data_IF_622500212331
#
_entry.id   IF_622500212331
#
_cell.length_a   1.000
_cell.length_b   1.000
_cell.length_c   1.000
_cell.angle_alpha   90.00
_cell.angle_beta   90.00
_cell.angle_gamma   90.00
#
_symmetry.space_group_name_H-M   'P 1'
#
loop_
_entity.id
_entity.type
_entity.pdbx_description
1 polymer ?
#
# COMPACT_ATOMS: atom_id res chain seq x y z
N UNK A 1 11.95 -25.68 -9.98
CA UNK A 1 11.84 -24.46 -9.30
C UNK A 1 10.72 -23.57 -10.32
N UNK A 2 9.64 -23.41 -10.15
CA UNK A 2 8.64 -22.61 -10.82
C UNK A 2 9.11 -21.17 -10.61
N UNK A 3 9.52 -19.96 -11.20
CA UNK A 3 9.29 -18.83 -10.88
C UNK A 3 7.95 -17.95 -10.32
N UNK A 4 8.04 -16.85 -9.95
CA UNK A 4 6.84 -16.14 -9.17
C UNK A 4 6.63 -15.15 -10.24
N UNK A 5 5.44 -15.03 -11.03
CA UNK A 5 4.85 -13.99 -11.68
C UNK A 5 4.21 -13.05 -11.02
N UNK A 6 5.19 -11.81 -10.71
CA UNK A 6 4.63 -10.81 -9.94
C UNK A 6 4.72 -9.79 -10.94
N UNK A 7 3.18 -8.64 -10.37
CA UNK A 7 2.59 -7.75 -10.91
C UNK A 7 3.18 -6.30 -10.03
N UNK A 8 4.05 -5.47 -10.50
CA UNK A 8 3.87 -3.90 -10.28
C UNK A 8 2.88 -2.94 -11.13
N UNK A 9 1.98 -2.63 -9.80
CA UNK A 9 0.72 -1.98 -10.86
C UNK A 9 0.07 -0.54 -9.65
N UNK A 10 -0.81 0.02 -10.27
CA UNK A 10 -1.14 0.85 -9.38
C UNK A 10 -3.01 0.26 -8.73
N UNK A 11 -3.03 -0.41 -9.52
CA UNK A 11 -4.41 -1.34 -9.00
C UNK A 11 -5.63 -0.43 -9.40
N UNK A 12 -5.63 0.21 -10.82
CA UNK A 12 -6.97 0.82 -10.81
C UNK A 12 -7.52 -0.27 -11.59
N UNK A 13 -7.47 -1.23 -12.14
CA UNK A 13 -8.20 -2.00 -13.61
C UNK A 13 -8.17 -3.43 -12.73
N UNK A 14 -9.58 -3.51 -12.02
CA UNK A 14 -9.94 -4.80 -10.92
C UNK A 14 -10.01 -6.00 -12.01
N UNK A 15 -10.97 -5.76 -13.24
CA UNK A 15 -11.18 -6.31 -14.11
C UNK A 15 -9.88 -7.23 -15.18
N UNK A 16 -9.17 -6.14 -15.34
CA UNK A 16 -8.25 -6.79 -15.71
C UNK A 16 -7.26 -7.72 -15.08
N UNK A 17 -6.98 -7.25 -13.38
CA UNK A 17 -6.23 -8.25 -13.01
C UNK A 17 -6.86 -9.27 -12.64
N UNK A 18 -8.28 -8.98 -12.62
CA UNK A 18 -9.28 -10.90 -12.80
C UNK A 18 -8.76 -11.74 -13.84
N UNK A 19 -8.69 -11.01 -15.24
CA UNK A 19 -7.68 -11.98 -16.06
C UNK A 19 -6.29 -12.68 -15.88
N UNK A 20 -5.72 -12.01 -15.86
CA UNK A 20 -4.27 -11.93 -14.98
C UNK A 20 -4.59 -12.91 -13.82
N UNK A 21 -4.73 -12.72 -13.07
CA UNK A 21 -4.85 -14.11 -12.46
C UNK A 21 -5.37 -15.39 -12.78
N UNK A 22 -6.75 -15.45 -13.50
CA UNK A 22 -7.08 -16.64 -14.37
C UNK A 22 -5.75 -16.94 -15.21
N UNK A 23 -4.73 -16.15 -15.49
CA UNK A 23 -3.79 -16.48 -16.44
C UNK A 23 -2.50 -16.99 -15.78
N UNK A 24 -2.56 -17.35 -14.18
CA UNK A 24 -1.41 -17.51 -13.44
C UNK A 24 -0.73 -16.54 -12.82
N UNK A 25 -0.96 -15.12 -12.67
CA UNK A 25 -0.60 -14.40 -11.91
C UNK A 25 -0.35 -14.88 -10.55
N UNK A 26 0.69 -14.61 -9.83
CA UNK A 26 0.66 -15.03 -8.41
C UNK A 26 0.98 -13.90 -7.09
N UNK A 27 1.34 -13.02 -7.52
CA UNK A 27 1.29 -11.92 -6.25
C UNK A 27 1.30 -10.58 -7.46
N UNK A 28 0.56 -9.46 -6.65
CA UNK A 28 0.63 -8.20 -6.99
C UNK A 28 1.46 -7.13 -5.51
N UNK A 29 1.83 -6.13 -6.32
CA UNK A 29 2.23 -4.97 -5.71
C UNK A 29 1.81 -3.50 -5.74
N UNK A 30 0.92 -2.94 -5.28
CA UNK A 30 0.28 -1.77 -5.77
C UNK A 30 0.87 -0.78 -4.94
N UNK A 31 1.25 0.21 -5.26
CA UNK A 31 1.85 1.35 -5.25
C UNK A 31 1.11 2.26 -4.64
N UNK A 32 1.27 2.80 -3.12
CA UNK A 32 0.23 3.89 -2.61
C UNK A 32 1.02 4.89 -1.90
N UNK A 33 0.94 6.37 -2.00
CA UNK A 33 1.48 6.77 -0.96
C UNK A 33 0.92 7.18 0.42
N UNK A 34 -0.67 7.06 0.21
CA UNK A 34 -1.34 6.99 1.26
C UNK A 34 -2.39 6.13 1.35
N UNK A 35 -3.01 5.87 2.59
CA UNK A 35 -4.25 5.08 2.32
C UNK A 35 -5.47 5.92 2.37
N UNK A 36 -5.13 7.14 2.87
CA UNK A 36 -6.07 8.21 3.04
C UNK A 36 -6.57 8.85 1.62
N UNK A 37 -8.02 8.52 1.10
CA UNK A 37 -8.50 9.30 -0.28
C UNK A 37 -7.58 10.24 -0.71
N UNK A 38 -8.29 11.85 0.11
CA UNK A 38 -7.47 12.45 -0.25
C UNK A 38 -6.46 12.79 -0.16
N UNK A 39 -5.33 12.15 0.48
CA UNK A 39 -4.01 12.15 0.26
C UNK A 39 -3.64 11.26 -1.59
N UNK A 40 -4.53 10.41 -1.52
CA UNK A 40 -3.97 9.56 -2.44
C UNK A 40 -4.23 10.63 -3.71
N UNK A 41 -5.57 10.94 -4.34
CA UNK A 41 -6.02 11.65 -4.81
C UNK A 41 -5.33 12.96 -4.98
N UNK A 42 -4.92 13.54 -4.20
CA UNK A 42 -3.99 15.09 -4.59
C UNK A 42 -2.21 14.38 -5.10
N UNK A 43 -2.06 12.90 -4.94
CA UNK A 43 -0.48 12.50 -4.83
C UNK A 43 -0.74 11.90 -6.21
N UNK A 44 -1.65 11.09 -6.57
CA UNK A 44 -1.74 10.31 -7.86
C UNK A 44 -2.82 11.00 -8.92
N UNK A 45 -3.93 11.60 -8.69
CA UNK A 45 -4.93 12.60 -10.09
C UNK A 45 -5.73 11.49 -10.71
N UNK A 46 -5.99 10.74 -9.90
CA UNK A 46 -6.46 9.64 -10.84
C UNK A 46 -7.65 10.09 -12.02
N UNK A 47 -7.92 9.42 -13.36
CA UNK A 47 -8.75 9.48 -14.41
C UNK A 47 -9.11 8.48 -14.72
N UNK A 48 -10.51 9.03 -14.92
CA UNK A 48 -10.91 7.52 -15.31
C UNK A 48 -11.28 6.10 -13.82
N UNK A 49 -11.00 6.64 -12.84
CA UNK A 49 -10.84 5.37 -11.81
C UNK A 49 -11.03 6.19 -10.29
N UNK A 50 -11.39 5.27 -9.44
CA UNK A 50 -11.23 6.21 -8.33
C UNK A 50 -10.36 5.50 -6.69
N UNK A 51 -10.04 5.26 -5.82
CA UNK A 51 -9.41 4.69 -4.89
C UNK A 51 -9.94 3.65 -4.82
N UNK A 52 -11.01 3.60 -4.45
CA UNK A 52 -12.00 2.34 -4.67
C UNK A 52 -11.71 0.96 -5.29
N UNK A 53 -11.54 1.72 -6.43
CA UNK A 53 -10.87 0.60 -7.64
C UNK A 53 -10.04 -0.32 -7.43
N UNK A 54 -8.94 0.53 -6.44
CA UNK A 54 -7.88 0.35 -6.15
C UNK A 54 -7.86 -0.77 -4.78
N UNK A 55 -8.79 -0.29 -4.17
CA UNK A 55 -9.29 -1.11 -3.06
C UNK A 55 -9.61 -2.59 -3.12
N UNK A 56 -10.71 -2.51 -4.58
CA UNK A 56 -11.26 -3.60 -5.04
C UNK A 56 -10.17 -4.91 -5.91
N UNK A 57 -9.10 -4.52 -6.12
CA UNK A 57 -7.82 -4.83 -6.63
C UNK A 57 -7.23 -5.68 -5.43
N UNK A 58 -6.97 -5.23 -4.46
CA UNK A 58 -6.79 -5.94 -3.31
C UNK A 58 -7.26 -6.86 -3.07
N UNK A 59 -8.77 -6.65 -2.39
CA UNK A 59 -10.04 -7.16 -2.07
C UNK A 59 -9.68 -8.64 -3.33
N UNK A 60 -10.39 -8.07 -4.20
CA UNK A 60 -10.09 -9.16 -5.21
C UNK A 60 -8.48 -10.33 -5.57
N UNK A 61 -7.62 -9.77 -5.07
CA UNK A 61 -6.35 -10.52 -4.58
C UNK A 61 -7.16 -11.41 -3.73
N UNK A 62 -6.94 -10.78 -2.43
CA UNK A 62 -6.94 -11.51 -0.75
C UNK A 62 -8.44 -12.76 -0.87
N UNK A 63 -9.21 -12.25 -1.78
CA UNK A 63 -10.33 -13.47 -2.02
C UNK A 63 -9.56 -14.63 -2.62
N UNK A 64 -9.06 -14.44 -3.84
CA UNK A 64 -8.41 -15.69 -4.21
C UNK A 64 -7.54 -16.07 -3.66
N UNK A 65 -6.92 -16.02 -2.11
CA UNK A 65 -5.51 -16.28 -1.58
C UNK A 65 -4.33 -16.12 -2.67
N UNK A 66 -3.82 -14.39 -2.75
CA UNK A 66 -2.91 -14.51 -3.79
C UNK A 66 -1.84 -13.31 -2.47
N UNK A 67 -0.71 -13.56 -2.81
CA UNK A 67 0.16 -12.29 -2.19
C UNK A 67 0.24 -11.03 -2.35
N UNK A 68 -0.53 -10.22 -1.77
CA UNK A 68 -0.53 -8.53 -1.50
C UNK A 68 0.23 -7.80 -1.14
N UNK A 69 1.83 -7.26 -1.66
CA UNK A 69 2.10 -6.10 -0.93
C UNK A 69 1.59 -4.83 -1.13
N UNK A 70 2.35 -3.56 -0.74
CA UNK A 70 2.08 -2.25 -0.54
C UNK A 70 3.26 -1.89 -0.79
N UNK A 71 3.78 -1.34 -1.91
CA UNK A 71 4.68 -0.10 -1.99
C UNK A 71 4.30 1.20 -1.24
N UNK A 72 4.64 1.41 -0.01
CA UNK A 72 4.20 2.63 0.45
C UNK A 72 5.36 3.92 0.40
N UNK A 73 4.44 5.25 0.16
CA UNK A 73 5.38 6.35 0.22
C UNK A 73 6.02 6.65 1.12
N UNK A 74 7.31 6.78 1.81
CA UNK A 74 7.70 7.12 2.83
C UNK A 74 8.41 8.63 3.00
N UNK A 75 7.58 9.78 3.94
CA UNK A 75 7.75 10.91 3.71
C UNK A 75 7.51 11.05 5.40
N UNK A 76 8.56 11.87 6.24
CA UNK A 76 8.62 12.53 6.96
C UNK A 76 7.79 13.60 7.70
N UNK A 77 6.96 13.65 8.28
CA UNK A 77 5.70 14.93 8.65
C UNK A 77 4.39 14.75 7.71
N UNK A 78 4.51 13.46 6.91
CA UNK A 78 2.97 13.27 6.35
C UNK A 78 2.76 11.42 6.54
N UNK A 79 3.77 10.03 6.58
CA UNK A 79 3.70 9.29 6.76
C UNK A 79 3.21 8.78 8.04
N UNK A 80 4.18 9.40 8.71
CA UNK A 80 4.45 9.10 10.06
C UNK A 80 3.52 10.11 11.10
N UNK A 81 2.05 11.19 10.49
CA UNK A 81 1.22 11.79 11.20
C UNK A 81 0.20 11.05 11.84
N UNK A 82 -0.31 11.17 12.80
CA UNK A 82 -1.44 10.37 13.37
C UNK A 82 -2.51 9.89 12.87
N UNK A 83 -2.92 10.83 12.17
CA UNK A 83 -4.14 10.33 11.00
C UNK A 83 -3.84 9.24 9.93
N UNK A 84 -2.59 9.35 9.64
CA UNK A 84 -1.78 8.72 8.66
C UNK A 84 -2.02 6.76 9.40
N UNK A 85 -1.32 7.01 10.74
CA UNK A 85 -1.09 6.18 11.51
C UNK A 85 -2.68 4.94 11.98
N UNK A 86 -3.65 5.82 11.94
CA UNK A 86 -4.70 5.51 11.96
C UNK A 86 -5.44 4.66 11.39
N UNK A 87 -5.47 6.23 10.37
CA UNK A 87 -5.88 5.15 8.53
C UNK A 87 -5.00 4.02 8.13
N UNK A 88 -3.91 4.15 8.13
CA UNK A 88 -3.00 2.94 7.71
C UNK A 88 -3.54 1.20 8.91
N UNK A 89 -3.71 1.66 10.18
CA UNK A 89 -3.97 0.23 10.95
C UNK A 89 -5.73 0.07 10.57
N UNK A 90 -6.35 1.01 10.35
CA UNK A 90 -7.71 0.83 9.82
C UNK A 90 -8.12 -0.23 8.39
N UNK A 91 -7.13 0.32 7.55
CA UNK A 91 -6.66 -0.31 6.26
C UNK A 91 -6.13 -1.88 6.48
N UNK A 92 -5.53 -2.44 7.41
CA UNK A 92 -4.59 -3.25 7.78
C UNK A 92 -5.66 -4.31 8.55
N UNK A 93 -6.53 -3.87 9.00
CA UNK A 93 -7.66 -4.46 9.44
C UNK A 93 -8.30 -4.83 8.32
N UNK A 94 -9.04 -4.23 7.50
CA UNK A 94 -9.65 -4.28 6.56
C UNK A 94 -9.51 -5.12 5.49
N UNK A 95 -8.09 -4.90 5.19
CA UNK A 95 -7.41 -5.43 3.95
C UNK A 95 -6.52 -6.22 4.43
N UNK A 96 -6.04 -7.42 4.45
CA UNK A 96 -5.15 -8.12 5.90
C UNK A 96 -4.00 -8.69 4.51
N UNK A 97 -3.25 -7.47 4.04
CA UNK A 97 -2.25 -7.92 2.81
C UNK A 97 -1.03 -8.70 3.84
N UNK A 98 -0.36 -8.95 3.14
CA UNK A 98 0.71 -9.55 3.58
C UNK A 98 2.36 -8.67 3.75
N UNK A 99 2.45 -7.36 3.01
CA UNK A 99 3.50 -7.00 3.00
C UNK A 99 3.50 -5.60 3.15
N UNK A 100 4.09 -4.85 3.49
CA UNK A 100 4.49 -3.39 3.32
C UNK A 100 5.59 -3.54 2.60
N UNK A 101 6.17 -2.39 1.40
CA UNK A 101 7.37 -2.31 1.27
C UNK A 101 7.00 -0.50 1.62
N UNK A 102 8.38 0.07 2.70
CA UNK A 102 8.39 1.10 2.95
C UNK A 102 9.49 1.62 1.83
N UNK A 103 8.70 2.68 0.67
CA UNK A 103 9.87 3.34 -0.24
C UNK A 103 9.74 4.86 -0.05
N UNK A 104 10.92 5.27 -0.15
CA UNK A 104 11.36 6.85 0.21
C UNK A 104 10.61 7.72 -0.75
N UNK A 105 10.61 8.85 -0.02
CA UNK A 105 9.97 9.44 -1.36
C UNK A 105 11.09 10.00 -2.16
N UNK A 106 11.12 10.04 -3.81
CA UNK A 106 11.96 10.39 -4.74
C UNK A 106 11.17 11.32 -5.51
N UNK A 107 10.68 12.36 -4.99
CA UNK A 107 10.67 13.67 -5.17
C UNK A 107 10.46 15.00 -4.61
N UNK A 108 10.36 16.13 -4.74
CA UNK A 108 10.74 17.18 -3.89
C UNK A 108 9.82 16.88 -2.35
N UNK A 109 10.42 16.70 -1.27
CA UNK A 109 9.80 16.49 -0.11
C UNK A 109 9.11 17.87 0.14
N UNK A 110 9.53 19.09 0.04
CA UNK A 110 8.40 20.24 0.89
C UNK A 110 7.45 20.07 -0.12
N UNK A 111 7.58 20.14 -2.06
CA UNK A 111 6.18 20.44 -2.83
C UNK A 111 5.72 19.06 -2.32
N UNK A 112 5.70 17.85 -2.20
CA UNK A 112 5.34 17.03 -1.65
C UNK A 112 4.17 16.98 -0.24
N UNK A 113 4.92 17.40 1.02
CA UNK A 113 4.21 17.77 2.46
C UNK A 113 3.83 19.15 1.83
N UNK A 114 3.39 20.14 1.38
CA UNK A 114 2.87 20.89 1.36
C UNK A 114 1.47 20.58 0.53
N UNK A 115 1.51 19.59 -0.69
CA UNK A 115 0.50 18.96 -1.24
C UNK A 115 -0.36 18.40 -0.41
N UNK A 116 0.27 17.39 0.53
CA UNK A 116 -0.36 16.56 1.57
C UNK A 116 -1.55 17.41 2.35
N UNK A 117 -0.69 18.53 3.60
CA UNK A 117 -1.22 18.92 4.17
C UNK A 117 -2.56 20.03 3.65
N UNK A 118 -2.31 20.76 2.62
CA UNK A 118 -3.79 20.61 1.51
C UNK A 118 -4.47 20.06 2.07
N UNK A 119 -4.34 18.58 1.08
CA UNK A 119 -5.57 17.55 0.88
C UNK A 119 -6.65 17.04 2.28
N UNK A 120 -5.67 17.01 3.50
CA UNK A 120 -6.00 16.49 4.62
C UNK A 120 -5.44 17.12 6.20
N UNK A 121 -5.90 17.30 7.05
CA UNK A 121 -5.33 17.13 8.34
C UNK A 121 -3.77 16.49 8.69
N UNK A 122 -3.19 17.24 8.82
CA UNK A 122 -1.31 16.15 9.41
C UNK A 122 -1.44 16.70 11.04
N UNK A 123 -1.83 16.08 11.74
CA UNK A 123 -1.01 16.12 13.03
C UNK A 123 0.62 16.22 13.76
N UNK A 124 0.95 16.66 14.87
CA UNK A 124 2.25 16.29 14.98
C UNK A 124 2.71 15.28 15.04
N UNK A 125 3.86 14.64 13.88
CA UNK A 125 4.56 13.57 13.62
C UNK A 125 5.22 12.65 14.74
N UNK A 126 4.85 11.67 14.85
CA UNK A 126 5.51 10.21 15.97
C UNK A 126 6.44 9.43 15.36
N UNK A 127 6.87 10.06 14.44
CA UNK A 127 8.37 9.49 13.90
C UNK A 127 8.51 8.07 13.14
N UNK A 128 8.91 7.76 11.94
CA UNK A 128 9.29 7.17 10.93
C UNK A 128 9.09 5.71 11.85
N UNK A 129 10.59 5.92 12.35
CA UNK A 129 10.65 4.68 13.35
C UNK A 129 9.36 3.90 14.15
N UNK A 130 9.52 4.91 15.07
CA UNK A 130 7.94 4.38 15.88
C UNK A 130 6.94 3.69 15.04
N UNK A 131 6.30 4.82 13.63
CA UNK A 131 5.45 4.13 13.26
C UNK A 131 5.68 2.88 12.80
N UNK A 132 6.58 2.32 12.15
CA UNK A 132 6.90 1.39 12.02
C UNK A 132 7.19 0.12 12.96
N UNK A 133 7.31 0.48 13.83
CA UNK A 133 7.65 0.00 15.22
C UNK A 133 6.18 -0.89 16.17
N UNK A 134 5.12 0.74 15.55
CA UNK A 134 3.86 0.11 16.37
C UNK A 134 2.77 -0.63 15.09
N UNK A 135 3.18 -0.32 14.14
CA UNK A 135 2.57 -0.97 12.89
C UNK A 135 2.64 -2.73 12.89
N UNK A 136 4.59 -3.07 13.48
CA UNK A 136 4.73 -4.03 12.93
C UNK A 136 4.59 -4.98 14.62
N UNK A 137 4.41 -4.22 15.76
CA UNK A 137 3.28 -4.77 16.82
C UNK A 137 1.91 -5.09 16.88
N UNK A 138 1.12 -4.29 16.40
CA UNK A 138 -0.26 -3.98 16.19
C UNK A 138 -0.43 -5.56 15.20
N UNK A 139 0.19 -5.98 13.85
CA UNK A 139 0.01 -6.25 12.38
C UNK A 139 1.17 -6.88 12.60
N UNK A 140 1.56 -8.23 13.52
CA UNK A 140 2.42 -8.99 13.52
C UNK A 140 2.61 -9.57 11.92
N UNK A 141 1.73 -9.97 11.36
CA UNK A 141 1.42 -11.03 9.91
C UNK A 141 1.96 -10.28 9.17
N UNK A 142 2.39 -8.83 9.06
CA UNK A 142 2.82 -7.90 8.23
C UNK A 142 4.15 -8.12 8.03
N UNK A 143 4.37 -8.28 6.91
CA UNK A 143 6.00 -8.49 6.43
C UNK A 143 6.30 -7.26 6.14
N UNK A 144 7.53 -6.43 6.97
CA UNK A 144 8.04 -5.38 6.43
C UNK A 144 9.24 -5.92 5.31
N UNK A 145 9.55 -4.97 4.33
CA UNK A 145 10.42 -6.26 3.71
C UNK A 145 10.61 -5.20 1.95
N UNK A 146 11.40 -5.99 1.19
CA UNK A 146 12.11 -4.73 0.10
C UNK A 146 12.00 -6.05 -1.16
N UNK A 147 11.58 -7.60 -0.53
CA UNK A 147 11.44 -8.02 -1.79
C UNK A 147 10.53 -9.50 -1.36
N UNK A 148 9.91 -9.65 -2.56
CA UNK A 148 8.46 -10.82 -2.02
C UNK A 148 9.34 -11.71 -1.61
N UNK A 149 8.23 -12.70 -0.63
CA UNK A 149 9.23 -14.17 -0.72
C UNK A 149 8.79 -14.90 -1.34
N UNK A 150 9.63 -16.17 -1.58
CA UNK A 150 9.49 -16.42 -3.13
C UNK A 150 8.44 -17.50 -2.33
N UNK A 151 7.51 -17.98 -4.19
CA UNK A 151 5.93 -18.65 -3.53
C UNK A 151 5.66 -19.81 -2.70
N UNK A 152 6.39 -20.40 -2.25
CA UNK A 152 5.95 -21.66 -1.23
C UNK A 152 6.55 -21.02 0.24
N UNK A 153 6.89 -19.54 0.48
CA UNK A 153 7.03 -18.78 1.44
C UNK A 153 5.48 -17.68 1.52
N UNK A 154 4.41 -17.90 0.66
CA UNK A 154 3.29 -17.09 0.65
C UNK A 154 2.58 -17.65 1.92
N UNK A 155 2.24 -16.12 2.75
CA UNK A 155 1.34 -16.64 3.94
C UNK A 155 0.00 -16.62 3.06
N UNK A 156 -0.57 -17.59 3.10
CA UNK A 156 -2.12 -17.82 1.80
C UNK A 156 -3.13 -17.65 3.31
#
# INVERSE_FOLDING_TARGET
AMGTINLNTNGSLPQALGRLWDAGLDSIRISLNSVRPPCYKAYFRPRGYHFEEVLQSIDQALDRGKHVAINYLNCPGVTDSPQEFEALGEFLRQHPIQMIQWRNLNFDPLHYFNRMRRAAPLGPPIGIETLIRRIGKEFPDVMHGYFNPPKEKFKV
#
